data_IF_713878873025
#
_entry.id   IF_713878873025
#
_cell.length_a   1.000
_cell.length_b   1.000
_cell.length_c   1.000
_cell.angle_alpha   90.00
_cell.angle_beta   90.00
_cell.angle_gamma   90.00
#
_symmetry.space_group_name_H-M   'P 1'
#
loop_
_entity.id
_entity.type
_entity.pdbx_description
1 polymer ?
#
# COMPACT_ATOMS: atom_id res chain seq x y z
N UNK A 1 -10.37 6.95 -8.88
CA UNK A 1 -8.68 6.76 -8.10
C UNK A 1 -9.04 5.42 -7.13
N UNK A 2 -9.48 4.97 -6.74
CA UNK A 2 -9.87 3.63 -5.96
C UNK A 2 -9.46 2.47 -7.19
N UNK A 3 -9.73 2.34 -7.98
CA UNK A 3 -9.90 1.41 -8.90
C UNK A 3 -8.52 0.96 -9.79
N UNK A 4 -7.95 2.48 -10.35
CA UNK A 4 -6.86 3.12 -11.07
C UNK A 4 -5.64 2.64 -10.39
N UNK A 5 -5.58 2.59 -8.69
CA UNK A 5 -4.10 2.24 -8.02
C UNK A 5 -4.20 1.19 -7.41
N UNK A 6 -5.43 0.49 -6.86
CA UNK A 6 -5.40 -0.70 -5.98
C UNK A 6 -5.64 -1.97 -6.80
N UNK A 7 -6.61 -1.87 -8.06
CA UNK A 7 -7.37 -3.20 -8.53
C UNK A 7 -6.89 -2.82 -9.96
N UNK A 8 -5.95 -2.32 -10.59
CA UNK A 8 -5.38 -2.71 -12.40
C UNK A 8 -4.79 -3.81 -12.34
N UNK A 9 -5.44 -4.16 -13.87
CA UNK A 9 -5.11 -5.44 -14.23
C UNK A 9 -5.60 -6.58 -13.23
N UNK A 10 -5.83 -7.75 -13.84
CA UNK A 10 -6.32 -9.26 -12.99
C UNK A 10 -5.53 -9.23 -11.78
N UNK A 11 -4.18 -9.31 -12.30
CA UNK A 11 -3.05 -10.05 -11.38
C UNK A 11 -1.94 -8.73 -11.33
N UNK A 12 -1.20 -8.70 -10.24
CA UNK A 12 0.10 -8.07 -9.96
C UNK A 12 1.73 -8.47 -9.80
N UNK A 13 2.60 -8.47 -10.03
CA UNK A 13 3.66 -8.83 -8.95
C UNK A 13 4.92 -7.42 -9.40
N UNK A 14 5.03 -7.41 -8.69
CA UNK A 14 6.47 -6.51 -8.61
C UNK A 14 7.93 -6.93 -7.42
N UNK A 15 8.99 -6.41 -7.77
CA UNK A 15 10.02 -6.22 -6.80
C UNK A 15 10.10 -4.84 -6.38
N UNK A 16 10.10 -5.28 -5.02
CA UNK A 16 10.17 -3.49 -3.96
C UNK A 16 11.56 -3.59 -3.46
N UNK A 17 11.95 -2.35 -3.17
CA UNK A 17 13.06 -1.40 -2.72
C UNK A 17 12.11 -0.69 -1.99
N UNK A 18 12.29 -1.09 -0.19
CA UNK A 18 11.59 0.11 0.67
C UNK A 18 12.97 0.71 1.54
N UNK A 19 13.39 1.88 0.96
CA UNK A 19 14.09 2.60 2.09
C UNK A 19 13.18 3.70 2.98
N UNK A 20 13.79 2.98 4.49
CA UNK A 20 13.12 4.16 5.68
C UNK A 20 14.14 5.03 6.10
N UNK A 21 13.75 6.54 5.88
CA UNK A 21 15.22 7.62 6.48
C UNK A 21 14.32 8.22 7.41
N UNK A 22 15.16 8.47 8.23
CA UNK A 22 15.06 9.27 9.85
C UNK A 22 16.02 10.99 9.10
N UNK A 23 15.17 11.60 10.39
CA UNK A 23 16.00 12.62 10.17
C UNK A 23 17.60 13.63 10.32
N UNK A 24 17.91 12.26 11.18
CA UNK A 24 19.74 12.21 11.32
C UNK A 24 20.39 12.07 9.95
N UNK A 25 19.86 11.36 9.07
CA UNK A 25 20.44 10.94 7.57
C UNK A 25 20.47 9.37 7.71
N UNK A 26 20.00 8.61 8.66
CA UNK A 26 19.78 7.12 8.67
C UNK A 26 19.38 6.42 7.60
N UNK A 27 19.30 5.10 6.63
CA UNK A 27 18.82 4.56 6.25
C UNK A 27 18.59 3.41 6.19
N UNK A 28 18.22 2.55 6.38
CA UNK A 28 17.12 1.16 6.32
C UNK A 28 16.53 0.86 5.27
N UNK A 29 17.25 -0.09 4.47
CA UNK A 29 17.00 -0.73 3.18
C UNK A 29 16.20 -1.86 3.57
N UNK A 30 14.93 -2.21 2.89
CA UNK A 30 14.45 -3.51 2.79
C UNK A 30 14.10 -4.10 1.51
N UNK A 31 14.26 -5.50 1.22
CA UNK A 31 14.02 -6.09 -0.02
C UNK A 31 12.56 -6.58 0.13
N UNK A 32 11.74 -6.43 -0.72
CA UNK A 32 10.43 -7.80 -0.93
C UNK A 32 9.85 -7.75 -2.44
N UNK A 33 9.19 -8.81 -2.75
CA UNK A 33 8.36 -8.72 -3.67
C UNK A 33 7.18 -8.97 -3.15
N UNK A 34 5.99 -8.19 -4.07
CA UNK A 34 5.00 -8.08 -3.99
C UNK A 34 3.85 -8.72 -4.52
N UNK A 35 2.92 -9.75 -4.54
CA UNK A 35 1.79 -10.15 -5.58
C UNK A 35 0.66 -9.66 -5.38
N UNK A 36 -0.15 -9.28 -6.11
CA UNK A 36 -1.57 -9.24 -5.82
C UNK A 36 -2.18 -10.26 -6.81
N UNK A 37 -3.81 -10.49 -6.45
CA UNK A 37 -4.96 -10.81 -7.29
C UNK A 37 -6.01 -10.24 -6.92
N UNK A 38 -6.88 -10.33 -8.69
CA UNK A 38 -8.05 -9.52 -7.77
C UNK A 38 -9.22 -10.70 -8.43
N UNK A 39 -9.91 -10.97 -7.16
CA UNK A 39 -11.24 -11.70 -7.21
C UNK A 39 -12.39 -11.25 -7.46
N UNK A 40 -13.67 -11.64 -8.21
CA UNK A 40 -15.06 -11.82 -8.17
C UNK A 40 -15.69 -11.39 -6.93
N UNK A 41 -16.48 -9.72 -7.47
CA UNK A 41 -16.94 -9.26 -6.47
C UNK A 41 -16.24 -8.04 -5.55
N UNK A 42 -14.80 -7.60 -5.82
CA UNK A 42 -14.18 -6.88 -5.93
C UNK A 42 -13.39 -7.34 -4.18
N UNK A 43 -13.24 -8.27 -4.12
CA UNK A 43 -11.99 -8.95 -2.92
C UNK A 43 -10.82 -9.43 -3.84
N UNK A 44 -10.03 -9.32 -2.86
CA UNK A 44 -8.10 -9.07 -3.27
C UNK A 44 -7.62 -9.86 -2.32
N UNK A 45 -6.34 -10.83 -3.36
CA UNK A 45 -5.55 -11.16 -2.04
C UNK A 45 -3.58 -10.35 -2.52
N UNK A 46 -3.40 -10.80 -1.09
CA UNK A 46 -2.02 -9.87 -1.11
C UNK A 46 -1.02 -10.79 -1.05
N UNK A 47 0.23 -10.57 -1.38
CA UNK A 47 1.24 -11.58 -0.40
C UNK A 47 2.71 -10.76 -0.59
N UNK A 48 3.27 -10.44 0.44
CA UNK A 48 4.34 -9.83 0.49
C UNK A 48 5.36 -10.96 1.02
N UNK A 49 7.13 -10.51 0.23
CA UNK A 49 7.95 -11.54 1.07
C UNK A 49 8.82 -11.06 0.96
N UNK A 50 9.79 -10.87 2.47
CA UNK A 50 10.97 -10.05 2.41
C UNK A 50 11.80 -10.94 2.26
N UNK A 51 13.30 -10.41 1.28
CA UNK A 51 14.23 -10.73 1.18
C UNK A 51 15.64 -10.85 1.78
N UNK A 52 15.58 -9.20 2.12
CA UNK A 52 16.68 -8.34 3.12
C UNK A 52 15.90 -7.90 3.87
N UNK A 53 16.89 -7.29 4.70
CA UNK A 53 18.08 -7.34 5.03
C UNK A 53 17.69 -8.75 6.06
N UNK A 54 18.71 -9.39 6.74
CA UNK A 54 18.63 -10.21 7.51
C UNK A 54 17.21 -10.58 9.02
N UNK A 55 17.34 -9.37 9.71
CA UNK A 55 16.25 -9.33 10.49
C UNK A 55 14.83 -9.87 9.71
N UNK A 56 15.23 -9.24 8.85
CA UNK A 56 13.47 -9.13 8.21
C UNK A 56 13.37 -10.44 6.84
N UNK A 57 14.41 -11.18 6.52
CA UNK A 57 14.43 -11.86 5.64
C UNK A 57 13.62 -12.83 5.90
N UNK A 58 13.03 -13.42 4.92
CA UNK A 58 11.74 -14.40 5.01
C UNK A 58 10.35 -14.34 6.10
N UNK A 59 10.29 -13.35 6.05
CA UNK A 59 9.12 -12.65 6.77
C UNK A 59 8.28 -12.54 5.46
N UNK A 60 7.03 -12.69 6.03
CA UNK A 60 5.37 -12.86 4.59
C UNK A 60 4.78 -12.32 5.27
N UNK A 61 4.04 -11.70 4.66
CA UNK A 61 2.77 -10.60 4.85
C UNK A 61 1.51 -11.36 3.82
N UNK A 62 0.23 -11.59 4.65
CA UNK A 62 -0.79 -12.13 3.63
C UNK A 62 -2.07 -11.18 4.39
N UNK A 63 -2.67 -10.82 3.09
CA UNK A 63 -4.19 -10.08 3.52
C UNK A 63 -5.14 -10.98 2.04
N UNK A 64 -6.49 -10.66 2.93
CA UNK A 64 -7.32 -11.04 2.19
C UNK A 64 -8.59 -10.05 2.53
N UNK A 65 -8.37 -9.07 1.59
CA UNK A 65 -9.17 -8.06 1.42
C UNK A 65 -10.67 -7.99 0.90
N UNK A 66 -11.72 -7.95 1.70
CA UNK A 66 -13.29 -8.04 1.14
C UNK A 66 -13.91 -6.66 0.82
N UNK A 67 -14.92 -6.71 -0.25
CA UNK A 67 -15.41 -5.91 -0.52
C UNK A 67 -16.45 -5.29 0.42
N UNK A 68 -16.91 -6.10 1.34
CA UNK A 68 -18.25 -5.93 2.07
C UNK A 68 -17.92 -6.06 3.61
N UNK A 69 -16.65 -6.61 3.89
CA UNK A 69 -16.40 -7.04 5.42
C UNK A 69 -14.87 -6.37 5.73
N UNK A 70 -14.72 -6.59 6.98
CA UNK A 70 -13.33 -6.28 7.56
C UNK A 70 -12.35 -7.00 6.75
N UNK A 71 -10.91 -6.78 6.33
CA UNK A 71 -10.24 -7.48 5.57
C UNK A 71 -9.17 -8.35 6.86
N UNK A 72 -8.77 -9.67 6.48
CA UNK A 72 -7.82 -10.11 7.25
C UNK A 72 -6.61 -10.12 6.98
N UNK A 73 -5.58 -9.99 7.66
CA UNK A 73 -4.18 -10.11 7.94
C UNK A 73 -3.51 -10.98 8.56
N UNK A 74 -2.53 -10.95 8.01
CA UNK A 74 -1.33 -12.28 8.88
C UNK A 74 -0.44 -11.48 7.96
N UNK A 75 0.70 -11.82 9.69
CA UNK A 75 2.33 -11.93 9.19
C UNK A 75 2.86 -12.67 9.77
N UNK A 76 3.99 -13.41 9.25
CA UNK A 76 4.52 -14.27 9.55
C UNK A 76 5.75 -13.99 10.11
N UNK A 77 6.41 -14.39 11.13
CA UNK A 77 7.91 -13.60 11.96
C UNK A 77 8.40 -14.79 12.08
N UNK A 78 9.59 -15.34 10.83
CA UNK A 78 10.53 -16.43 11.38
C UNK A 78 11.24 -16.51 12.46
N UNK A 79 11.65 -15.65 12.76
CA UNK A 79 12.77 -15.54 14.27
C UNK A 79 12.14 -16.19 15.30
N UNK A 80 10.69 -16.22 15.34
CA UNK A 80 9.64 -16.32 16.46
C UNK A 80 8.66 -17.79 16.10
N UNK A 81 9.12 -18.05 14.75
CA UNK A 81 8.42 -19.07 14.07
C UNK A 81 6.30 -19.12 14.08
N UNK A 82 6.47 -18.08 14.59
CA UNK A 82 4.71 -16.87 14.45
C UNK A 82 4.15 -16.82 13.47
N UNK A 83 2.97 -17.25 12.86
CA UNK A 83 1.95 -16.74 12.03
C UNK A 83 0.82 -15.56 12.74
N UNK A 84 1.06 -14.54 12.98
CA UNK A 84 0.51 -13.32 13.82
C UNK A 84 -0.52 -12.98 13.36
N UNK A 85 -1.94 -12.91 13.58
CA UNK A 85 -3.15 -12.30 12.71
C UNK A 85 -2.79 -10.32 13.31
N UNK A 86 -3.15 -10.02 12.28
CA UNK A 86 -3.11 -8.36 12.75
C UNK A 86 -4.98 -7.97 12.74
N UNK A 87 -5.25 -7.62 14.15
CA UNK A 87 -6.51 -6.97 14.22
C UNK A 87 -7.25 -5.82 13.75
N UNK A 88 -8.02 -5.77 13.18
CA UNK A 88 -9.43 -5.07 12.32
C UNK A 88 -8.55 -3.34 13.30
N UNK A 89 -8.75 -3.09 14.15
CA UNK A 89 -7.96 -2.43 15.09
C UNK A 89 -6.94 -1.83 15.05
N UNK A 90 -5.77 -2.80 14.55
CA UNK A 90 -3.96 -2.77 14.37
C UNK A 90 -3.83 -2.18 13.33
N UNK A 91 -4.62 -2.41 12.13
CA UNK A 91 -4.71 -2.28 10.76
C UNK A 91 -4.11 -0.69 10.31
N UNK A 92 -4.06 0.17 11.39
CA UNK A 92 -3.70 1.48 11.21
C UNK A 92 -2.03 1.73 12.04
N UNK A 93 -1.27 0.94 12.31
CA UNK A 93 -0.33 0.66 12.84
C UNK A 93 0.92 0.63 11.83
N UNK A 94 2.37 0.94 12.41
CA UNK A 94 3.48 0.49 11.23
C UNK A 94 3.55 -0.63 10.53
N UNK A 95 3.43 -0.61 9.31
CA UNK A 95 3.74 -1.78 8.39
C UNK A 95 5.12 -2.28 8.49
N UNK A 96 5.59 -2.72 9.27
CA UNK A 96 6.99 -3.41 9.78
C UNK A 96 8.11 -2.29 9.74
N UNK A 97 7.62 -1.32 10.87
CA UNK A 97 8.44 -0.12 11.36
C UNK A 97 8.49 0.75 9.76
N UNK A 98 7.51 0.61 9.42
CA UNK A 98 7.42 1.83 7.94
C UNK A 98 6.43 3.12 8.36
N UNK A 99 7.00 4.20 7.42
CA UNK A 99 5.67 5.30 7.91
C UNK A 99 4.11 5.04 7.28
N UNK A 100 4.15 3.49 6.24
CA UNK A 100 2.94 3.15 5.75
C UNK A 100 1.99 2.16 6.86
N UNK A 101 1.13 2.42 6.98
CA UNK A 101 -0.23 1.49 7.73
C UNK A 101 -0.04 0.00 6.98
N UNK A 102 -0.19 -0.98 7.59
CA UNK A 102 -1.01 -2.63 7.48
C UNK A 102 -2.17 -2.21 6.28
N UNK A 103 -2.72 -1.02 6.48
CA UNK A 103 -4.22 -0.62 5.45
C UNK A 103 -3.66 0.39 4.84
N UNK A 104 -2.86 0.83 4.42
CA UNK A 104 -2.09 1.92 3.24
C UNK A 104 -1.91 0.46 2.21
N UNK A 105 -1.14 -0.48 2.99
CA UNK A 105 -0.84 -1.54 2.09
C UNK A 105 -2.11 -2.28 1.09
N UNK A 106 -2.30 -2.22 1.38
CA UNK A 106 -4.29 -3.11 0.50
C UNK A 106 -5.52 -1.87 0.11
N UNK A 107 -4.51 -1.16 1.01
CA UNK A 107 -5.79 0.19 0.41
C UNK A 107 -7.32 0.09 1.52
N UNK A 108 -7.59 1.42 2.21
CA UNK A 108 -8.78 1.45 2.80
C UNK A 108 -10.30 1.27 1.54
N UNK A 109 -11.33 0.44 2.05
CA UNK A 109 -12.51 0.49 1.34
C UNK A 109 -12.53 2.24 1.31
N UNK A 110 -13.51 2.03 0.08
CA UNK A 110 -13.86 3.32 -0.27
C UNK A 110 -15.05 4.07 -0.40
N UNK A 111 -15.82 3.07 0.37
CA UNK A 111 -17.32 3.04 1.50
C UNK A 111 -17.20 3.46 2.56
N UNK A 112 -16.11 3.15 3.18
CA UNK A 112 -15.59 3.85 4.62
C UNK A 112 -15.45 4.94 4.87
N UNK A 113 -15.16 5.74 4.09
CA UNK A 113 -15.34 6.84 3.69
C UNK A 113 -16.58 8.07 3.35
N UNK A 114 -16.76 9.20 3.70
CA UNK A 114 -17.56 9.87 2.88
C UNK A 114 -16.86 10.99 1.79
N UNK A 115 -16.65 11.18 0.99
CA UNK A 115 -15.90 11.70 -0.44
C UNK A 115 -16.99 13.38 -0.76
N UNK A 116 -16.05 14.10 -1.06
CA UNK A 116 -16.27 15.67 -1.86
C UNK A 116 -15.44 15.66 -2.85
N UNK A 117 -15.90 16.42 -3.87
CA UNK A 117 -14.92 17.07 -4.60
C UNK A 117 -14.43 18.93 -4.13
N UNK A 118 -13.41 19.45 -4.15
CA UNK A 118 -13.01 20.57 -3.04
C UNK A 118 -13.01 21.43 -4.12
N UNK A 119 -12.33 20.96 -5.56
CA UNK A 119 -11.55 22.04 -6.71
C UNK A 119 -10.76 21.18 -7.46
N UNK A 120 -10.62 21.75 -8.63
CA UNK A 120 -9.58 21.41 -9.65
C UNK A 120 -8.25 22.22 -9.57
N UNK A 121 -6.65 21.73 -9.66
CA UNK A 121 -6.09 22.08 -9.33
C UNK A 121 -4.91 21.65 -10.51
N UNK A 122 -3.93 22.30 -10.71
CA UNK A 122 -2.70 21.71 -11.75
C UNK A 122 -1.58 21.66 -10.23
N UNK A 123 -1.13 20.07 -10.03
CA UNK A 123 -0.18 19.60 -9.57
C UNK A 123 1.70 19.45 -10.52
N UNK A 124 2.10 19.92 -10.41
CA UNK A 124 3.71 19.84 -11.13
C UNK A 124 3.19 20.24 -12.34
N UNK A 125 2.54 20.28 -13.09
CA UNK A 125 2.15 20.97 -14.75
C UNK A 125 0.88 19.31 -15.09
N UNK A 126 0.23 19.00 -14.13
CA UNK A 126 -0.70 17.72 -14.03
C UNK A 126 -1.92 18.22 -13.57
N UNK A 127 -2.97 18.45 -14.36
CA UNK A 127 -4.48 18.63 -13.64
C UNK A 127 -5.18 17.59 -13.16
N UNK A 128 -5.80 18.27 -11.93
CA UNK A 128 -5.89 17.39 -10.73
C UNK A 128 -7.80 17.25 -10.25
N UNK A 129 -8.06 16.48 -9.82
CA UNK A 129 -8.81 16.37 -9.36
C UNK A 129 -8.38 16.70 -7.71
N UNK A 130 -8.85 17.85 -6.42
CA UNK A 130 -8.62 17.58 -5.23
C UNK A 130 -9.93 17.17 -4.33
N UNK A 131 -9.88 16.00 -3.74
CA UNK A 131 -11.10 15.09 -3.00
C UNK A 131 -10.05 15.31 -1.82
N UNK A 132 -11.78 15.65 -0.79
CA UNK A 132 -11.62 15.39 0.30
C UNK A 132 -12.18 13.88 1.17
N UNK A 133 -11.50 13.27 1.59
CA UNK A 133 -12.24 12.13 1.79
C UNK A 133 -12.51 12.10 3.82
N UNK A 134 -13.26 12.01 3.86
CA UNK A 134 -13.37 11.91 5.85
C UNK A 134 -14.05 10.65 6.07
N UNK A 135 -13.33 9.60 7.15
CA UNK A 135 -13.94 8.64 7.72
C UNK A 135 -15.36 8.10 8.20
N UNK A 136 -16.63 7.68 8.17
CA UNK A 136 -17.74 7.16 8.50
C UNK A 136 -17.18 6.81 9.92
N UNK A 137 -16.63 6.12 10.07
CA UNK A 137 -15.90 5.15 11.48
C UNK A 137 -14.72 5.65 11.52
N UNK A 138 -13.90 4.61 12.64
CA UNK A 138 -12.37 4.23 13.36
C UNK A 138 -11.62 4.95 11.94
N UNK A 139 -10.54 5.60 11.82
CA UNK A 139 -9.55 5.94 11.39
C UNK A 139 -8.27 6.64 11.79
N UNK A 140 -6.84 6.56 11.31
CA UNK A 140 -5.96 7.32 11.56
C UNK A 140 -5.87 8.84 11.57
N UNK A 141 -6.97 9.21 10.91
CA UNK A 141 -7.13 10.67 10.38
C UNK A 141 -8.41 11.09 10.54
N UNK A 142 -8.43 12.24 10.47
CA UNK A 142 -9.98 13.19 10.76
C UNK A 142 -10.27 13.31 9.24
N UNK A 143 -9.44 13.63 8.10
CA UNK A 143 -9.07 13.42 6.69
C UNK A 143 -8.22 13.48 5.80
N UNK A 144 -8.85 13.23 5.34
CA UNK A 144 -7.46 12.71 3.67
C UNK A 144 -7.49 13.78 2.48
N UNK A 145 -6.72 14.51 2.30
CA UNK A 145 -6.97 15.64 0.31
C UNK A 145 -6.20 14.86 -0.20
N UNK A 146 -6.90 13.94 -1.39
CA UNK A 146 -6.29 13.34 -2.43
C UNK A 146 -6.15 14.48 -3.78
N UNK A 147 -4.80 14.68 -4.39
CA UNK A 147 -4.53 15.16 -5.19
C UNK A 147 -4.64 14.12 -6.66
N UNK A 148 -5.35 13.81 -7.51
CA UNK A 148 -5.99 12.60 -8.64
C UNK A 148 -5.72 13.10 -9.76
N UNK A 149 -5.11 12.50 -10.55
CA UNK A 149 -4.38 12.87 -11.76
C UNK A 149 -5.46 12.72 -12.79
N UNK A 150 -5.85 13.50 -13.23
CA UNK A 150 -7.64 13.42 -14.31
C UNK A 150 -6.85 12.36 -15.50
N UNK A 151 -5.63 12.24 -15.86
CA UNK A 151 -5.02 11.38 -16.96
C UNK A 151 -5.11 10.02 -16.56
N UNK A 152 -4.81 9.67 -15.29
CA UNK A 152 -4.49 8.38 -15.17
C UNK A 152 -5.08 7.66 -13.76
N UNK A 153 -6.16 8.73 -13.62
CA UNK A 153 -6.78 8.53 -12.19
C UNK A 153 -6.06 8.13 -10.91
N UNK A 154 -4.79 8.32 -10.80
CA UNK A 154 -3.66 8.27 -9.63
C UNK A 154 -3.32 8.87 -9.10
N UNK A 155 -3.59 9.12 -7.33
CA UNK A 155 -2.97 9.97 -6.51
C UNK A 155 -1.86 10.32 -6.44
N UNK A 156 -1.53 11.02 -7.11
CA UNK A 156 -0.03 12.09 -7.24
C UNK A 156 0.43 12.41 -5.80
N UNK A 157 -0.46 13.17 -4.94
CA UNK A 157 0.26 13.46 -3.16
C UNK A 157 -1.37 13.28 -2.43
N UNK A 158 -0.84 13.14 -1.21
CA UNK A 158 -1.85 12.98 -0.22
C UNK A 158 -1.86 13.56 0.73
N UNK A 159 -2.59 14.19 1.65
CA UNK A 159 -2.30 15.21 2.99
C UNK A 159 -3.32 14.42 4.01
N UNK A 160 -2.87 13.82 5.19
CA UNK A 160 -3.38 13.26 6.03
C UNK A 160 -3.46 14.43 7.35
N UNK A 161 -4.76 14.50 7.96
CA UNK A 161 -5.40 15.69 9.15
C UNK A 161 -5.26 14.45 10.29
N UNK A 162 -4.46 14.82 11.11
CA UNK A 162 -5.22 14.10 12.31
C UNK A 162 -6.55 15.16 13.07
N UNK A 163 -7.08 14.46 14.38
CA UNK A 163 -7.98 14.93 15.05
C UNK A 163 -8.21 16.54 15.25
N UNK A 164 -6.58 17.28 15.50
CA UNK A 164 -6.67 18.74 15.46
C UNK A 164 -6.83 19.68 14.45
N UNK A 165 -6.48 18.70 12.82
CA UNK A 165 -6.94 19.28 11.81
C UNK A 165 -5.33 19.92 11.42
N UNK A 166 -4.48 18.92 12.06
CA UNK A 166 -3.13 18.84 11.85
C UNK A 166 -2.42 17.72 10.94
N UNK A 167 -1.53 18.48 9.79
CA UNK A 167 -1.41 18.23 8.74
C UNK A 167 0.11 16.97 9.83
N UNK A 168 -0.23 15.31 9.47
CA UNK A 168 0.88 15.21 10.07
C UNK A 168 1.43 13.61 9.35
N UNK A 169 0.65 13.23 8.02
CA UNK A 169 1.21 12.33 7.33
C UNK A 169 1.66 13.43 5.70
N UNK A 170 2.02 12.80 4.66
CA UNK A 170 2.58 13.29 3.35
C UNK A 170 2.48 11.77 2.45
N UNK A 171 1.35 11.70 1.34
CA UNK A 171 1.62 10.69 0.21
C UNK A 171 2.39 11.05 -1.05
N UNK A 172 3.39 11.13 -1.36
CA UNK A 172 3.75 11.02 -2.73
C UNK A 172 3.58 9.69 -3.87
N UNK A 173 3.28 9.83 -4.77
CA UNK A 173 3.67 8.62 -5.85
C UNK A 173 4.17 9.76 -7.56
N UNK A 174 5.06 9.24 -7.62
CA UNK A 174 5.91 9.87 -8.75
C UNK A 174 6.51 8.46 -9.97
N UNK A 175 6.98 9.13 -10.99
CA UNK A 175 7.42 8.10 -12.19
C UNK A 175 6.58 7.16 -12.30
N UNK A 176 5.56 7.62 -12.94
CA UNK A 176 4.05 7.10 -13.55
C UNK A 176 4.89 6.57 -14.75
N UNK A 177 4.55 5.52 -15.25
CA UNK A 177 4.96 4.59 -16.06
C UNK A 177 3.82 3.59 -16.86
N UNK A 178 4.06 3.51 -17.94
CA UNK A 178 3.01 2.11 -18.58
C UNK A 178 3.30 0.87 -18.26
N UNK A 179 2.68 0.08 -17.67
CA UNK A 179 2.94 -1.28 -17.37
C UNK A 179 2.31 -2.16 -18.04
N UNK A 180 2.87 -2.90 -18.72
CA UNK A 180 1.11 -3.95 -19.74
C UNK A 180 0.05 -3.33 -20.25
N UNK A 181 0.59 -1.72 -20.30
CA UNK A 181 -0.58 -1.04 -20.76
C UNK A 181 -1.64 -0.40 -19.74
N UNK A 182 -0.85 -0.39 -18.28
CA UNK A 182 -1.00 0.30 -16.81
C UNK A 182 -0.12 0.97 -16.43
N UNK A 183 -1.12 2.31 -16.31
CA UNK A 183 -0.53 3.25 -15.67
C UNK A 183 0.09 2.86 -14.23
N UNK A 184 1.48 3.10 -13.94
CA UNK A 184 1.77 2.31 -12.64
C UNK A 184 2.86 3.57 -11.95
N UNK A 185 2.47 4.13 -10.71
CA UNK A 185 3.10 4.80 -9.72
C UNK A 185 4.75 3.86 -9.36
N UNK A 186 5.36 3.91 -10.03
CA UNK A 186 6.79 3.08 -10.05
C UNK A 186 7.68 3.70 -8.83
N UNK A 187 7.54 5.02 -8.13
CA UNK A 187 7.98 5.07 -7.02
C UNK A 187 6.70 5.99 -6.19
N UNK A 188 6.58 5.32 -4.36
CA UNK A 188 6.22 6.07 -3.47
C UNK A 188 6.51 6.37 -2.52
N UNK A 189 6.16 7.69 -1.78
CA UNK A 189 6.57 7.47 -0.33
C UNK A 189 5.45 8.20 0.44
N UNK A 190 5.91 7.91 1.40
CA UNK A 190 5.09 8.21 2.78
C UNK A 190 5.82 9.26 3.77
N UNK A 191 5.75 10.12 4.06
CA UNK A 191 6.47 10.77 5.27
C UNK A 191 5.78 11.18 6.50
N UNK A 192 6.50 11.05 7.52
CA UNK A 192 5.28 11.45 9.21
C UNK A 192 6.17 13.17 9.29
N UNK A 193 5.30 13.48 8.98
CA UNK A 193 5.32 15.31 9.13
C UNK A 193 6.26 15.90 10.68
N UNK A 194 5.48 14.95 11.50
CA UNK A 194 5.92 15.32 13.06
C UNK A 194 7.26 14.76 13.13
N UNK A 195 7.36 13.70 12.85
CA UNK A 195 8.74 12.99 13.17
C UNK A 195 10.10 13.05 11.89
N UNK A 196 9.61 13.39 10.83
CA UNK A 196 10.62 13.91 9.57
C UNK A 196 10.68 12.69 9.39
N UNK A 197 10.47 11.34 9.66
CA UNK A 197 10.44 9.95 8.66
C UNK A 197 9.91 10.11 7.85
N UNK A 198 10.76 8.76 6.90
CA UNK A 198 10.22 9.35 5.31
C UNK A 198 10.30 7.90 4.58
N UNK A 199 9.58 7.15 4.34
CA UNK A 199 10.01 5.89 3.62
C UNK A 199 9.34 6.05 2.04
N UNK A 200 10.39 5.73 1.50
CA UNK A 200 10.06 5.36 0.10
C UNK A 200 10.26 4.24 -0.24
N UNK A 201 9.05 4.13 -1.54
CA UNK A 201 9.38 2.62 -1.94
C UNK A 201 9.49 2.54 -3.47
N UNK A 202 10.48 1.72 -4.11
CA UNK A 202 10.65 1.74 -5.45
C UNK A 202 10.29 0.41 -5.95
N UNK A 203 9.29 0.56 -7.25
CA UNK A 203 9.06 -0.64 -8.22
C UNK A 203 10.27 -1.14 -8.54
N UNK A 204 10.66 -2.39 -9.19
CA UNK A 204 10.81 -2.96 -10.63
C UNK A 204 10.39 -3.93 -10.69
N UNK A 205 10.67 -4.60 -11.75
CA UNK A 205 10.27 -5.81 -12.56
C UNK A 205 8.45 -6.13 -12.36
N UNK A 206 8.04 -5.12 -12.52
CA UNK A 206 6.27 -4.45 -12.48
C UNK A 206 5.54 -5.55 -13.81
N UNK A 207 4.51 -6.48 -13.21
CA UNK A 207 3.95 -6.89 -14.16
C UNK A 207 2.57 -7.42 -14.09
N UNK A 208 1.85 -7.24 -14.67
CA UNK A 208 0.20 -7.49 -14.74
C UNK A 208 -0.13 -8.74 -15.04
N UNK A 209 -1.42 -9.15 -15.36
CA UNK A 209 -2.36 -10.67 -16.05
C UNK A 209 -0.80 -11.50 -15.84
N UNK A 210 -0.80 -11.87 -14.55
CA UNK A 210 0.34 -13.10 -14.64
C UNK A 210 -0.58 -14.12 -14.12
N UNK A 211 -2.10 -14.53 -14.46
CA UNK A 211 -2.67 -15.67 -14.26
C UNK A 211 -2.02 -16.25 -12.37
N UNK A 212 -1.96 -15.38 -11.74
CA UNK A 212 -2.05 -15.60 -10.02
C UNK A 212 -3.59 -16.69 -9.61
N UNK A 213 -3.27 -17.72 -8.75
CA UNK A 213 -4.20 -18.39 -8.57
C UNK A 213 -4.96 -18.01 -7.56
N UNK A 214 -5.92 -17.41 -6.52
CA UNK A 214 -6.59 -17.44 -5.49
C UNK A 214 -6.11 -18.27 -4.67
N UNK A 215 -6.22 -19.56 -4.54
CA UNK A 215 -6.37 -20.14 -3.62
C UNK A 215 -4.80 -20.42 -3.19
N UNK A 216 -3.74 -19.92 -4.29
CA UNK A 216 -2.46 -20.52 -3.31
C UNK A 216 -1.83 -19.47 -2.07
N UNK A 217 -2.91 -18.25 -2.25
CA UNK A 217 -3.37 -16.69 -1.42
C UNK A 217 -3.22 -17.47 -0.35
N UNK A 218 -2.69 -18.13 1.14
CA UNK A 218 -3.03 -18.94 1.81
C UNK A 218 -2.07 -18.66 2.97
N UNK A 219 -2.78 -19.13 4.26
CA UNK A 219 -2.05 -19.25 5.72
C UNK A 219 -0.69 -19.83 5.40
N UNK A 220 -0.55 -20.89 4.59
CA UNK A 220 0.48 -22.14 4.36
C UNK A 220 1.59 -21.84 3.80
N UNK A 221 1.22 -20.28 2.58
CA UNK A 221 2.21 -20.05 2.26
C UNK A 221 3.09 -18.82 2.56
N UNK A 222 2.08 -18.43 3.93
CA UNK A 222 3.16 -17.35 5.18
C UNK A 222 4.60 -18.05 5.11
N UNK A 223 4.60 -19.33 5.54
CA UNK A 223 5.59 -20.39 5.84
C UNK A 223 6.67 -21.08 4.67
N UNK A 224 5.74 -21.36 3.75
CA UNK A 224 6.33 -21.94 2.19
C UNK A 224 5.62 -21.10 1.12
N UNK A 225 6.24 -20.07 0.81
CA UNK A 225 5.24 -19.49 -0.37
C UNK A 225 5.67 -20.39 -1.98
N UNK A 226 5.02 -20.60 -2.68
CA UNK A 226 5.62 -20.60 -4.18
C UNK A 226 7.20 -20.35 -4.22
N UNK A 227 7.79 -20.99 -4.47
CA UNK A 227 8.83 -20.87 -5.23
C UNK A 227 9.31 -19.75 -6.03
N UNK A 228 8.05 -19.73 -6.86
CA UNK A 228 8.21 -18.12 -8.20
C UNK A 228 7.63 -16.98 -7.12
N UNK A 229 7.38 -17.25 -5.90
CA UNK A 229 6.61 -15.70 -5.31
C UNK A 229 8.32 -15.24 -4.91
N UNK A 230 9.72 -16.00 -4.76
CA UNK A 230 10.83 -15.76 -3.83
C UNK A 230 11.86 -15.69 -4.75
N UNK A 231 11.52 -15.55 -5.76
CA UNK A 231 13.11 -15.18 -7.11
C UNK A 231 12.37 -14.27 -7.66
#
# INVERSE_FOLDING_TARGET
MHQAFFYPGESFRTRIKMTLKDVSGGARLRELTMLRVNMTGGDQKYFMYFHAPGDVRRMAFLVSKYAAKESDRWLFIPALNLVQRIAAKDSQSSFVGSDFSYEDVSGRNIEADAHKLLREEELGGKPCYVVESAPKGSAAYKRKVSWIDKATSLPLKEEYYDVQDQLFREFSAEDIKDTDGVPTAMKRSMKNVKSGHQTVVEFSDAKYRLGLKPEEFSERALRNPPGSWTK
#
